data_IF_401516377249
#
_entry.id   IF_401516377249
#
_cell.length_a   1.000
_cell.length_b   1.000
_cell.length_c   1.000
_cell.angle_alpha   90.00
_cell.angle_beta   90.00
_cell.angle_gamma   90.00
#
_symmetry.space_group_name_H-M   'P 1'
#
loop_
_entity.id
_entity.type
_entity.pdbx_description
1 polymer ?
#
# COMPACT_ATOMS: atom_id res chain seq x y z
N UNK A 1 10.81 43.38 9.87
CA UNK A 1 9.65 42.74 10.58
C UNK A 1 8.81 42.36 10.08
N UNK A 2 8.73 40.63 9.46
CA UNK A 2 7.66 40.41 8.55
C UNK A 2 7.08 38.85 9.27
N UNK A 3 5.53 39.49 9.23
CA UNK A 3 4.60 38.93 10.04
C UNK A 3 4.66 37.37 9.16
N UNK A 4 5.32 36.57 9.64
CA UNK A 4 4.62 34.89 9.04
C UNK A 4 3.41 34.79 9.43
N UNK A 5 2.27 34.83 8.39
CA UNK A 5 0.59 34.12 8.55
C UNK A 5 0.93 32.44 8.61
N UNK A 6 0.85 32.03 9.79
CA UNK A 6 0.60 31.34 10.27
C UNK A 6 -1.07 30.74 10.03
N UNK A 7 -1.18 30.25 9.09
CA UNK A 7 -3.00 29.47 8.95
C UNK A 7 -2.17 28.16 9.24
N UNK A 8 -2.62 27.90 10.36
CA UNK A 8 -2.67 26.67 11.04
C UNK A 8 -3.51 26.32 10.23
N UNK A 9 -3.79 25.42 9.37
CA UNK A 9 -4.89 24.53 8.85
C UNK A 9 -6.01 23.96 10.33
N UNK A 10 -6.90 24.75 10.56
CA UNK A 10 -8.18 24.96 11.28
C UNK A 10 -8.83 23.37 9.76
N UNK A 11 -8.39 22.42 11.21
CA UNK A 11 -9.20 21.58 10.52
C UNK A 11 -10.87 21.61 10.25
N UNK A 12 -11.27 21.45 9.43
CA UNK A 12 -12.88 21.51 9.00
C UNK A 12 -13.76 20.87 10.36
N UNK A 13 -14.61 21.42 11.09
CA UNK A 13 -15.35 21.13 12.07
C UNK A 13 -16.29 19.87 11.10
N UNK A 14 -16.45 19.45 10.32
CA UNK A 14 -17.09 18.43 9.64
C UNK A 14 -16.21 16.97 9.83
N UNK A 15 -14.53 17.41 9.29
CA UNK A 15 -13.80 16.25 9.57
C UNK A 15 -13.52 15.49 10.66
N UNK A 16 -13.70 16.66 11.93
CA UNK A 16 -13.46 16.34 13.30
C UNK A 16 -14.55 15.25 13.53
N UNK A 17 -15.45 15.72 13.24
CA UNK A 17 -16.79 14.90 13.77
C UNK A 17 -17.04 13.37 12.81
N UNK A 18 -16.30 13.57 11.17
CA UNK A 18 -16.41 12.50 10.70
C UNK A 18 -15.22 11.00 11.34
N UNK A 19 -13.97 12.05 12.19
CA UNK A 19 -13.20 10.86 12.67
C UNK A 19 -13.42 10.32 13.57
N UNK A 20 -14.51 11.13 14.72
CA UNK A 20 -14.79 10.86 16.23
C UNK A 20 -15.64 9.72 16.30
N UNK A 21 -17.36 9.89 14.73
CA UNK A 21 -17.84 8.90 14.56
C UNK A 21 -17.41 7.59 13.66
N UNK A 22 -16.56 7.87 13.29
CA UNK A 22 -15.29 6.26 12.61
C UNK A 22 -14.86 6.09 13.95
N UNK A 23 -14.41 6.63 14.82
CA UNK A 23 -13.55 6.00 16.60
C UNK A 23 -14.66 5.23 16.90
N UNK A 24 -15.87 6.03 17.14
CA UNK A 24 -16.68 5.84 18.50
C UNK A 24 -17.13 4.00 17.45
N UNK A 25 -17.79 3.92 16.06
CA UNK A 25 -17.50 2.80 15.11
C UNK A 25 -17.17 2.21 15.34
N UNK A 26 -15.77 1.94 15.39
CA UNK A 26 -14.63 1.21 15.74
C UNK A 26 -14.91 0.67 16.74
N UNK A 27 -14.06 1.95 17.85
CA UNK A 27 -14.51 1.16 19.24
C UNK A 27 -15.65 -0.26 20.06
N UNK A 28 -16.90 0.65 19.31
CA UNK A 28 -18.40 -0.08 19.69
C UNK A 28 -18.34 -1.50 18.50
N UNK A 29 -17.91 -1.12 17.40
CA UNK A 29 -18.32 -2.66 16.57
C UNK A 29 -17.34 -3.25 16.10
N UNK A 30 -15.94 -2.98 16.13
CA UNK A 30 -14.77 -3.50 15.36
C UNK A 30 -14.12 -4.13 16.66
N UNK A 31 -13.84 -3.17 17.81
CA UNK A 31 -12.87 -3.80 18.98
C UNK A 31 -13.55 -5.36 19.86
N UNK A 32 -14.59 -4.63 19.88
CA UNK A 32 -15.07 -6.20 20.60
C UNK A 32 -14.82 -7.29 20.35
N UNK A 33 -14.92 -7.77 19.00
CA UNK A 33 -14.72 -8.88 17.80
C UNK A 33 -13.82 -9.10 17.28
N UNK A 34 -12.82 -8.31 17.56
CA UNK A 34 -10.98 -8.57 16.91
C UNK A 34 -10.17 -9.09 17.96
N UNK A 35 -9.89 -10.06 18.06
CA UNK A 35 -8.19 -10.69 18.65
C UNK A 35 -6.90 -9.94 18.44
N UNK A 36 -6.38 -9.67 19.55
CA UNK A 36 -4.93 -9.16 18.84
C UNK A 36 -4.39 -9.91 17.91
N UNK A 37 -4.27 -10.72 17.37
CA UNK A 37 -4.05 -12.24 16.20
C UNK A 37 -5.08 -11.87 15.38
N UNK A 38 -6.27 -11.37 15.18
CA UNK A 38 -6.76 -10.96 14.17
C UNK A 38 -6.52 -10.34 12.96
N UNK A 39 -6.52 -9.89 11.43
CA UNK A 39 -6.13 -9.12 10.56
C UNK A 39 -7.10 -7.84 10.53
N UNK A 40 -6.49 -6.55 10.98
CA UNK A 40 -7.58 -5.19 10.83
C UNK A 40 -8.01 -5.39 9.85
N UNK A 41 -9.58 -5.15 10.44
CA UNK A 41 -10.44 -4.82 9.28
C UNK A 41 -10.32 -3.77 8.63
N UNK A 42 -10.84 -3.97 7.19
CA UNK A 42 -10.33 -3.36 5.42
C UNK A 42 -11.31 -2.12 5.66
N UNK A 43 -11.88 -1.68 6.25
CA UNK A 43 -11.81 -0.51 6.57
C UNK A 43 -11.49 1.12 7.38
N UNK A 44 -10.49 0.19 8.63
CA UNK A 44 -10.02 0.57 9.12
C UNK A 44 -8.34 1.16 8.92
N UNK A 45 -8.25 -0.14 8.17
CA UNK A 45 -6.92 0.02 7.38
C UNK A 45 -7.25 1.16 6.07
N UNK A 46 -8.13 1.30 5.40
CA UNK A 46 -8.51 2.15 4.40
C UNK A 46 -8.68 3.37 5.29
N UNK A 47 -8.92 4.01 6.43
CA UNK A 47 -8.97 5.12 7.18
C UNK A 47 -7.64 5.41 7.49
N UNK A 48 -6.91 4.38 8.23
CA UNK A 48 -5.76 4.76 8.41
C UNK A 48 -4.74 5.05 7.22
N UNK A 49 -5.02 4.70 6.03
CA UNK A 49 -4.42 5.06 4.86
C UNK A 49 -4.71 6.83 4.07
N UNK A 50 -6.20 6.53 4.44
CA UNK A 50 -6.41 8.24 4.23
C UNK A 50 -5.85 9.16 5.15
N UNK A 51 -6.24 8.68 6.48
CA UNK A 51 -5.06 9.72 7.57
C UNK A 51 -3.57 10.12 6.97
N UNK A 52 -2.95 9.47 6.38
CA UNK A 52 -1.70 9.54 6.03
C UNK A 52 -1.40 10.04 4.91
N UNK A 53 -2.61 10.56 3.83
CA UNK A 53 -2.63 10.84 2.45
C UNK A 53 -3.21 11.45 2.97
N UNK A 54 -3.64 12.19 3.43
CA UNK A 54 -4.87 13.51 2.87
C UNK A 54 -4.45 14.57 4.55
N UNK A 55 -4.32 15.59 3.96
CA UNK A 55 -4.43 16.27 3.18
C UNK A 55 -3.37 16.57 1.65
N UNK A 56 -2.10 15.82 2.82
CA UNK A 56 -1.15 16.48 2.11
C UNK A 56 -0.17 15.11 2.87
N UNK A 57 0.27 14.25 1.97
CA UNK A 57 1.24 13.01 2.40
C UNK A 57 2.37 13.20 3.39
N UNK A 58 2.07 12.91 4.67
CA UNK A 58 3.25 12.74 5.45
C UNK A 58 4.23 11.95 5.00
N UNK A 59 5.64 12.41 4.61
CA UNK A 59 6.50 11.68 4.23
C UNK A 59 7.38 10.85 5.12
N UNK A 60 7.23 11.14 6.32
CA UNK A 60 7.90 10.22 7.60
C UNK A 60 6.88 9.28 7.76
N UNK A 61 5.48 8.79 7.35
CA UNK A 61 4.55 8.07 7.46
C UNK A 61 4.83 6.96 6.55
N UNK A 62 5.39 7.70 5.67
CA UNK A 62 4.82 6.31 4.20
C UNK A 62 5.71 5.12 4.68
N UNK A 63 6.62 4.57 5.57
CA UNK A 63 6.64 3.34 6.06
C UNK A 63 5.35 2.59 6.42
N UNK A 64 4.91 3.46 7.46
CA UNK A 64 3.62 3.13 7.85
C UNK A 64 2.79 2.87 6.74
N UNK A 65 2.22 4.04 6.16
CA UNK A 65 1.67 3.86 5.16
C UNK A 65 1.70 2.50 3.51
N UNK A 66 2.86 2.18 3.73
CA UNK A 66 3.09 0.78 3.20
C UNK A 66 3.13 -0.17 3.73
N UNK A 67 2.78 -0.50 5.19
CA UNK A 67 2.55 -1.40 5.86
C UNK A 67 1.14 -1.91 5.63
N UNK A 68 0.35 -0.65 5.68
CA UNK A 68 -1.14 -0.46 5.67
C UNK A 68 -1.60 -1.09 4.07
N UNK A 69 -0.67 -0.29 3.03
CA UNK A 69 -1.36 -0.67 1.80
C UNK A 69 -1.08 -2.39 1.68
N UNK A 70 0.48 -3.03 2.04
CA UNK A 70 0.32 -4.09 2.16
C UNK A 70 -0.20 -5.05 2.58
N UNK A 71 -0.78 -4.48 3.84
CA UNK A 71 -2.55 -5.44 4.26
C UNK A 71 -3.66 -5.19 3.51
N UNK A 72 -3.98 -3.75 2.49
CA UNK A 72 -5.10 -3.62 1.79
C UNK A 72 -4.96 -4.45 0.59
N UNK A 73 -3.16 -4.71 0.17
CA UNK A 73 -3.53 -5.94 -1.18
C UNK A 73 -3.85 -7.09 -0.82
N UNK A 74 -3.59 -8.20 0.30
CA UNK A 74 -3.43 -8.76 0.45
C UNK A 74 -5.26 -9.11 0.98
N UNK A 75 -5.94 -8.17 1.67
CA UNK A 75 -7.69 -8.18 1.78
C UNK A 75 -8.09 -8.43 -0.14
N UNK A 76 -7.55 -7.38 -0.78
CA UNK A 76 -8.34 -7.38 -1.99
C UNK A 76 -7.26 -8.46 -2.31
N UNK A 77 -6.64 -8.96 -2.74
CA UNK A 77 -6.22 -10.78 -3.42
C UNK A 77 -7.49 -11.63 -3.04
N UNK A 78 -7.86 -11.88 -1.60
CA UNK A 78 -8.36 -12.85 -0.87
C UNK A 78 -10.12 -12.30 -1.61
N UNK A 79 -10.79 -11.78 -1.12
CA UNK A 79 -11.51 -10.92 -2.09
C UNK A 79 -11.67 -11.29 -3.18
N UNK A 80 -10.81 -11.04 -3.80
CA UNK A 80 -11.33 -11.43 -5.70
C UNK A 80 -10.99 -13.32 -5.81
N UNK A 81 -9.78 -14.10 -5.12
CA UNK A 81 -10.08 -15.26 -4.98
C UNK A 81 -11.68 -15.81 -4.62
N UNK A 82 -12.30 -15.26 -3.35
CA UNK A 82 -13.32 -15.12 -3.23
C UNK A 82 -14.62 -15.05 -4.14
N UNK A 83 -14.23 -14.33 -4.64
CA UNK A 83 -15.57 -13.80 -5.92
C UNK A 83 -15.37 -14.60 -6.88
N UNK A 84 -14.19 -14.90 -7.57
CA UNK A 84 -13.95 -16.63 -8.33
C UNK A 84 -14.98 -17.63 -7.82
N UNK A 85 -14.42 -17.97 -6.68
CA UNK A 85 -15.12 -19.29 -6.24
C UNK A 85 -16.58 -19.35 -6.56
N UNK A 86 -17.16 -18.19 -5.31
CA UNK A 86 -18.41 -17.56 -6.17
C UNK A 86 -18.97 -18.00 -6.77
N UNK A 87 -18.25 -17.44 -8.23
CA UNK A 87 -18.70 -17.36 -9.55
C UNK A 87 -18.82 -19.23 -9.90
N UNK A 88 -17.41 -19.64 -9.71
CA UNK A 88 -17.68 -21.41 -9.58
C UNK A 88 -18.91 -22.27 -9.23
N UNK A 89 -18.81 -21.67 -8.04
CA UNK A 89 -20.15 -22.48 -7.28
C UNK A 89 -21.36 -22.36 -7.82
N UNK A 90 -21.39 -20.71 -8.08
CA UNK A 90 -22.81 -20.65 -8.92
C UNK A 90 -23.14 -21.66 -10.51
N UNK A 91 -21.97 -21.68 -11.22
CA UNK A 91 -21.83 -22.53 -12.19
C UNK A 91 -22.18 -23.55 -12.10
N UNK A 92 -21.45 -24.91 -11.29
CA UNK A 92 -21.51 -25.75 -10.93
C UNK A 92 -22.80 -26.48 -10.32
N UNK A 93 -23.82 -24.97 -9.49
CA UNK A 93 -24.88 -25.26 -8.74
C UNK A 93 -25.65 -25.19 -9.87
N UNK A 94 -25.96 -24.60 -10.96
CA UNK A 94 -26.71 -24.49 -12.58
C UNK A 94 -26.70 -25.88 -12.64
N UNK A 95 -25.42 -26.43 -12.87
CA UNK A 95 -25.29 -27.58 -13.32
C UNK A 95 -26.11 -29.17 -12.91
N UNK A 96 -25.70 -28.79 -11.76
CA UNK A 96 -26.35 -29.94 -10.40
C UNK A 96 -27.83 -29.91 -10.28
N UNK A 97 -28.40 -29.11 -10.61
CA UNK A 97 -29.88 -28.71 -10.25
C UNK A 97 -29.92 -29.09 -9.12
N UNK A 98 -29.32 -28.78 -7.64
CA UNK A 98 -29.40 -29.27 -6.55
C UNK A 98 -30.08 -28.75 -5.82
N UNK A 99 -32.04 -29.06 -5.13
CA UNK A 99 -33.29 -28.82 -5.22
C UNK A 99 -32.98 -27.71 -3.52
N UNK A 100 -32.64 -26.45 -3.04
CA UNK A 100 -32.66 -25.78 -2.01
C UNK A 100 -31.49 -24.69 -1.95
N UNK A 101 -30.66 -24.61 -2.73
CA UNK A 101 -29.72 -24.27 -3.24
C UNK A 101 -29.96 -22.35 -3.76
N UNK A 102 -29.45 -21.63 -2.87
CA UNK A 102 -29.52 -20.24 -3.11
C UNK A 102 -28.59 -19.69 -4.16
N UNK A 103 -29.27 -19.34 -5.45
CA UNK A 103 -28.12 -18.96 -6.63
C UNK A 103 -28.05 -17.50 -6.35
N UNK A 104 -26.68 -16.60 -6.88
CA UNK A 104 -27.09 -15.55 -7.08
C UNK A 104 -27.90 -14.59 -7.99
N UNK A 105 -28.38 -13.35 -7.41
CA UNK A 105 -29.44 -12.63 -8.26
C UNK A 105 -27.75 -12.33 -9.82
N UNK A 106 -28.55 -11.78 -11.33
CA UNK A 106 -27.92 -11.98 -12.30
C UNK A 106 -27.07 -10.22 -11.66
N UNK A 107 -27.89 -9.46 -11.14
CA UNK A 107 -27.01 -7.66 -11.11
C UNK A 107 -25.47 -8.74 -10.09
N UNK A 108 -25.55 -9.31 -9.01
CA UNK A 108 -24.82 -9.55 -8.03
C UNK A 108 -23.38 -10.34 -8.94
N UNK A 109 -23.90 -11.31 -9.67
CA UNK A 109 -23.29 -12.40 -10.47
C UNK A 109 -21.92 -11.48 -11.26
N UNK A 110 -23.27 -10.45 -11.77
CA UNK A 110 -22.46 -9.03 -13.24
C UNK A 110 -21.52 -8.47 -11.68
N UNK A 111 -21.45 -7.73 -11.04
CA UNK A 111 -20.84 -7.02 -9.83
C UNK A 111 -19.21 -8.48 -9.54
N UNK A 112 -19.56 -9.48 -9.41
CA UNK A 112 -18.29 -10.45 -8.95
C UNK A 112 -17.62 -10.63 -10.54
N UNK A 113 -18.51 -11.08 -11.23
CA UNK A 113 -17.57 -10.98 -13.04
C UNK A 113 -16.71 -10.05 -12.59
N UNK A 114 -17.31 -8.57 -13.09
CA UNK A 114 -15.99 -7.32 -12.89
C UNK A 114 -15.20 -7.42 -12.29
N UNK A 115 -15.18 -7.88 -10.78
CA UNK A 115 -14.51 -7.97 -9.88
C UNK A 115 -13.37 -9.16 -10.52
N UNK A 116 -13.48 -10.56 -10.53
CA UNK A 116 -13.06 -11.63 -11.34
C UNK A 116 -12.36 -11.07 -12.40
N UNK A 117 -13.20 -10.41 -13.66
CA UNK A 117 -12.11 -10.31 -14.63
C UNK A 117 -10.77 -9.64 -14.53
N UNK A 118 -9.79 -10.52 -15.14
CA UNK A 118 -8.60 -10.93 -15.15
C UNK A 118 -7.52 -9.59 -15.77
N UNK A 119 -8.61 -8.54 -16.64
CA UNK A 119 -8.09 -7.25 -17.43
C UNK A 119 -8.27 -6.67 -15.94
N UNK A 120 -9.51 -6.28 -15.33
CA UNK A 120 -9.68 -5.55 -14.28
C UNK A 120 -8.40 -5.99 -13.12
N UNK A 121 -8.78 -7.36 -12.72
CA UNK A 121 -7.30 -7.61 -11.79
C UNK A 121 -5.85 -7.23 -11.96
N UNK A 122 -5.43 -7.00 -13.14
CA UNK A 122 -4.26 -6.86 -13.64
C UNK A 122 -3.68 -5.32 -13.91
N UNK A 123 -4.62 -4.93 -14.36
CA UNK A 123 -5.16 -3.50 -14.38
C UNK A 123 -4.89 -2.87 -12.74
N UNK A 124 -5.24 -3.38 -12.02
CA UNK A 124 -5.23 -3.04 -10.22
C UNK A 124 -4.08 -2.92 -9.79
N UNK A 125 -3.57 -4.47 -10.19
CA UNK A 125 -2.04 -4.64 -9.67
C UNK A 125 -1.13 -4.37 -10.39
N UNK A 126 -0.77 -3.83 -11.36
CA UNK A 126 -0.49 -2.83 -11.75
C UNK A 126 -0.33 -1.65 -11.52
N UNK A 127 -1.49 -0.70 -11.29
CA UNK A 127 -1.32 0.68 -10.69
C UNK A 127 -1.19 0.31 -9.15
N UNK A 128 -1.39 -0.54 -8.40
CA UNK A 128 -0.64 -0.31 -7.29
C UNK A 128 0.57 -0.71 -7.05
N UNK A 129 1.39 -1.38 -7.58
CA UNK A 129 2.78 -1.80 -7.77
C UNK A 129 3.58 -0.31 -8.55
N UNK A 130 3.34 0.10 -10.09
CA UNK A 130 4.08 0.99 -10.04
C UNK A 130 3.75 2.41 -10.10
N UNK A 131 1.87 2.89 -9.78
CA UNK A 131 1.88 4.06 -9.85
C UNK A 131 1.79 4.86 -8.21
N UNK A 132 1.48 3.50 -6.91
CA UNK A 132 1.61 3.99 -5.92
C UNK A 132 3.10 3.53 -5.22
N UNK A 133 3.42 2.05 -5.17
CA UNK A 133 4.29 1.50 -4.50
C UNK A 133 5.86 1.99 -4.57
N UNK A 134 5.59 2.10 -6.02
CA UNK A 134 7.21 2.57 -6.40
C UNK A 134 7.78 4.02 -6.78
N UNK A 135 6.10 4.73 -6.69
CA UNK A 135 6.86 5.93 -5.91
C UNK A 135 6.42 6.46 -4.84
N UNK A 136 5.92 5.70 -4.13
CA UNK A 136 6.14 5.70 -2.44
C UNK A 136 7.72 5.43 -1.92
N UNK A 137 8.68 4.37 -2.75
CA UNK A 137 9.40 4.46 -2.50
C UNK A 137 10.49 5.35 -2.75
N UNK A 138 10.00 5.94 -4.41
CA UNK A 138 11.10 6.80 -4.33
C UNK A 138 11.01 8.20 -3.63
N UNK A 139 10.08 8.61 -3.28
CA UNK A 139 9.13 10.03 -2.63
C UNK A 139 10.26 9.69 -1.24
N UNK A 140 10.09 8.39 -0.80
CA UNK A 140 10.55 8.25 0.73
C UNK A 140 11.89 8.43 0.69
N UNK A 141 12.79 8.03 -0.33
CA UNK A 141 14.23 7.80 -0.42
C UNK A 141 14.71 8.87 -0.40
N UNK A 142 14.01 9.89 -1.35
CA UNK A 142 13.92 10.90 -1.89
C UNK A 142 14.16 12.13 -0.81
N UNK A 143 13.05 12.17 -0.02
CA UNK A 143 12.36 12.90 0.98
C UNK A 143 13.87 12.52 2.36
N UNK A 144 14.32 10.86 2.69
CA UNK A 144 15.21 10.99 3.68
C UNK A 144 16.82 11.69 3.40
N UNK A 145 16.82 11.68 2.02
CA UNK A 145 18.21 12.38 1.43
C UNK A 145 18.40 14.01 2.19
N UNK A 146 17.88 14.49 1.92
CA UNK A 146 17.28 15.98 2.81
C UNK A 146 17.13 15.86 4.42
N UNK A 147 16.81 14.98 4.90
CA UNK A 147 16.13 14.57 6.30
C UNK A 147 17.12 14.73 7.49
N UNK A 148 17.18 14.73 8.59
CA UNK A 148 17.90 14.40 9.70
C UNK A 148 17.90 12.86 9.70
N UNK A 149 17.52 12.16 9.40
CA UNK A 149 16.87 10.78 9.16
C UNK A 149 17.57 9.70 7.84
N UNK A 150 18.55 10.94 7.53
CA UNK A 150 19.36 10.50 6.06
C UNK A 150 20.13 9.11 6.46
N UNK A 151 20.80 8.62 7.61
CA UNK A 151 21.35 7.76 7.93
C UNK A 151 20.67 6.50 7.85
N UNK A 152 19.59 6.57 7.39
CA UNK A 152 18.20 5.13 7.66
C UNK A 152 18.01 5.18 5.84
N UNK A 153 18.44 5.83 4.96
CA UNK A 153 18.58 5.08 3.55
C UNK A 153 19.17 3.53 3.35
N UNK A 154 20.21 3.34 3.54
CA UNK A 154 20.55 2.07 3.54
C UNK A 154 19.67 1.31 4.02
N UNK A 155 19.09 1.39 5.13
CA UNK A 155 17.62 0.24 5.70
C UNK A 155 16.82 0.44 4.55
N UNK A 156 16.59 1.54 4.58
CA UNK A 156 14.87 1.41 3.46
C UNK A 156 15.09 0.96 2.25
N UNK A 157 16.43 0.90 1.84
CA UNK A 157 16.86 0.78 0.30
C UNK A 157 16.99 -0.45 0.44
N UNK A 158 17.33 -1.34 1.60
CA UNK A 158 17.45 -3.11 1.35
C UNK A 158 15.94 -3.34 2.02
N UNK A 159 14.89 -2.52 2.48
CA UNK A 159 13.50 -3.14 2.68
C UNK A 159 12.37 -3.00 1.19
N UNK A 160 12.91 -1.87 0.74
CA UNK A 160 12.34 -1.94 -0.79
C UNK A 160 12.61 -2.25 -1.79
N UNK A 161 13.79 -3.10 -1.82
CA UNK A 161 14.51 -3.66 -2.84
C UNK A 161 15.95 -4.99 -2.41
N UNK A 162 14.99 -5.60 -1.92
CA UNK A 162 15.21 -6.78 -0.95
C UNK A 162 16.95 -7.97 -1.76
N UNK A 163 16.02 -7.86 -3.32
CA UNK A 163 17.02 -8.64 -4.35
C UNK A 163 18.02 -7.80 -4.54
N UNK A 164 18.72 -6.32 -4.29
CA UNK A 164 19.60 -5.63 -5.04
C UNK A 164 20.53 -5.65 -3.76
N UNK A 165 20.13 -6.79 -2.56
CA UNK A 165 21.17 -6.56 -1.32
C UNK A 165 21.12 -8.51 -1.09
N UNK A 166 20.98 -9.17 -1.79
CA UNK A 166 20.61 -10.30 -1.27
C UNK A 166 22.40 -10.64 -1.54
N UNK A 167 22.59 -11.59 -0.46
CA UNK A 167 24.55 -11.66 -0.47
C UNK A 167 24.70 -12.67 -1.11
N UNK A 168 24.05 -14.32 -1.36
CA UNK A 168 24.46 -15.21 -2.00
C UNK A 168 22.86 -15.93 -2.49
N UNK A 169 22.86 -16.29 -3.55
CA UNK A 169 21.87 -17.53 -4.03
C UNK A 169 21.18 -16.88 -4.97
N UNK A 170 19.72 -17.17 -5.54
CA UNK A 170 18.93 -16.81 -6.49
C UNK A 170 18.25 -15.45 -5.36
N UNK A 171 18.42 -14.05 -5.96
CA UNK A 171 18.16 -12.91 -5.32
C UNK A 171 16.31 -12.64 -5.14
N UNK A 172 15.65 -13.89 -6.22
CA UNK A 172 14.19 -13.76 -5.99
C UNK A 172 13.75 -15.09 -5.46
N UNK A 173 14.42 -15.74 -4.52
CA UNK A 173 14.09 -16.55 -3.70
C UNK A 173 13.43 -15.96 -2.53
N UNK A 174 12.03 -16.82 -2.12
CA UNK A 174 10.75 -16.53 -1.62
C UNK A 174 11.64 -16.07 -0.01
N UNK A 175 12.40 -16.50 0.65
CA UNK A 175 13.11 -16.17 1.55
C UNK A 175 13.74 -14.55 1.99
N UNK A 176 13.70 -14.05 0.55
CA UNK A 176 14.17 -12.57 0.22
C UNK A 176 13.19 -11.41 0.98
N UNK A 177 11.96 -12.59 0.23
CA UNK A 177 10.85 -11.65 0.23
C UNK A 177 9.43 -11.50 1.42
N UNK A 178 10.35 -11.66 2.95
CA UNK A 178 9.36 -12.40 3.40
C UNK A 178 8.49 -11.09 4.70
N UNK A 179 9.01 -9.90 3.65
CA UNK A 179 8.01 -8.64 3.92
C UNK A 179 6.64 -8.77 3.69
N UNK A 180 5.49 -8.29 4.01
CA UNK A 180 3.63 -8.49 3.80
C UNK A 180 3.64 -7.75 2.62
N UNK A 181 4.42 -6.52 2.50
CA UNK A 181 4.38 -5.80 1.43
C UNK A 181 4.63 -6.20 0.05
N UNK A 182 5.29 -7.40 0.10
CA UNK A 182 5.45 -8.41 -1.30
C UNK A 182 5.17 -9.62 -1.59
N UNK A 183 4.23 -9.51 -0.35
CA UNK A 183 3.33 -10.96 -0.23
C UNK A 183 2.37 -11.18 -1.78
N UNK A 184 2.95 -12.73 -1.92
CA UNK A 184 2.29 -13.13 -3.37
C UNK A 184 2.42 -12.02 -4.86
N UNK A 185 3.88 -11.59 -4.63
CA UNK A 185 4.24 -11.09 -5.80
C UNK A 185 4.86 -12.06 -6.81
N UNK A 186 4.75 -11.83 -8.14
CA UNK A 186 5.20 -13.30 -8.83
C UNK A 186 6.85 -12.57 -9.29
N UNK A 187 7.44 -13.87 -9.81
CA UNK A 187 9.03 -13.55 -10.02
C UNK A 187 9.37 -12.36 -11.04
N UNK A 188 8.55 -11.84 -11.69
CA UNK A 188 8.56 -10.73 -12.93
C UNK A 188 8.30 -9.82 -12.45
N UNK A 189 7.40 -9.49 -11.07
CA UNK A 189 7.53 -8.50 -10.17
C UNK A 189 8.41 -8.22 -9.19
N UNK A 190 9.08 -9.39 -8.86
CA UNK A 190 10.29 -8.83 -8.05
C UNK A 190 11.38 -8.51 -8.89
N UNK A 191 11.52 -8.96 -10.50
CA UNK A 191 12.73 -8.62 -11.43
C UNK A 191 12.14 -7.10 -11.69
N UNK A 192 10.74 -6.53 -11.69
CA UNK A 192 10.97 -5.50 -12.18
C UNK A 192 11.23 -4.34 -10.44
N UNK A 193 10.83 -5.10 -9.21
CA UNK A 193 11.25 -4.55 -8.02
C UNK A 193 12.74 -4.14 -8.22
N UNK A 194 13.68 -4.94 -8.56
CA UNK A 194 14.95 -4.62 -8.54
C UNK A 194 15.51 -3.77 -9.54
N UNK A 195 14.83 -4.17 -10.46
CA UNK A 195 14.99 -2.53 -11.97
C UNK A 195 15.08 -1.70 -11.12
N UNK A 196 13.83 -1.18 -10.46
CA UNK A 196 13.41 0.09 -10.33
C UNK A 196 14.76 0.25 -9.08
N UNK A 197 14.85 -0.90 -7.97
CA UNK A 197 16.26 -0.56 -7.21
C UNK A 197 17.59 -0.33 -7.63
N UNK A 198 18.13 -1.16 -8.62
CA UNK A 198 19.00 -0.07 -9.38
C UNK A 198 18.93 1.32 -10.50
N UNK A 199 17.85 1.40 -10.89
CA UNK A 199 17.53 3.52 -10.61
C UNK A 199 17.73 3.48 -9.64
N UNK A 200 17.12 3.40 -8.94
CA UNK A 200 17.12 3.84 -7.17
C UNK A 200 18.51 4.32 -6.87
N UNK A 201 19.31 3.30 -6.94
CA UNK A 201 21.30 3.08 -6.68
C UNK A 201 21.33 4.40 -7.51
N UNK A 202 21.02 4.13 -8.77
CA UNK A 202 22.06 5.03 -9.24
C UNK A 202 21.47 6.92 -9.64
N UNK A 203 20.35 6.57 -8.78
CA UNK A 203 19.93 8.22 -8.48
C UNK A 203 20.72 8.82 -7.30
N UNK A 204 21.00 7.68 -5.87
CA UNK A 204 21.75 8.07 -4.91
C UNK A 204 23.07 8.29 -5.03
N UNK A 205 23.52 7.82 -6.41
CA UNK A 205 25.12 8.36 -6.73
C UNK A 205 24.93 10.01 -7.74
N UNK A 206 23.61 10.08 -8.47
CA UNK A 206 23.85 11.18 -8.53
C UNK A 206 23.86 12.54 -7.48
N UNK A 207 22.43 12.05 -6.43
CA UNK A 207 22.40 13.13 -5.43
C UNK A 207 23.71 13.19 -4.72
N UNK A 208 24.55 12.15 -4.66
CA UNK A 208 25.62 12.50 -3.85
C UNK A 208 27.09 12.87 -4.50
N UNK A 209 26.87 12.90 -5.86
CA UNK A 209 27.83 13.69 -6.88
C UNK A 209 27.28 15.33 -6.88
N UNK A 210 26.06 15.39 -7.07
CA UNK A 210 26.02 16.59 -6.93
C UNK A 210 26.06 17.41 -5.33
N UNK A 211 26.05 16.82 -3.88
CA UNK A 211 26.32 17.48 -2.87
C UNK A 211 28.05 18.02 -2.82
N UNK A 212 28.90 16.84 -3.46
CA UNK A 212 30.03 16.95 -3.83
C UNK A 212 30.49 18.31 -4.64
N UNK A 213 29.63 18.62 -6.00
CA UNK A 213 29.90 19.82 -6.36
C UNK A 213 29.08 21.13 -6.04
N UNK A 214 28.42 20.90 -4.82
CA UNK A 214 27.36 21.91 -4.25
C UNK A 214 28.20 22.48 -3.23
N UNK A 215 29.49 21.43 -2.32
CA UNK A 215 30.45 22.18 -1.62
C UNK A 215 31.39 22.45 -2.13
N UNK A 216 32.24 21.58 -3.34
CA UNK A 216 32.95 22.40 -4.46
C UNK A 216 32.66 24.07 -4.08
N UNK A 217 31.79 24.41 -4.97
CA UNK A 217 31.10 25.35 -5.14
C UNK A 217 31.09 26.75 -4.01
N UNK A 218 30.63 26.18 -2.76
CA UNK A 218 30.68 27.18 -2.20
C UNK A 218 32.04 27.48 -0.85
N UNK A 219 33.15 26.06 -1.07
CA UNK A 219 34.43 25.97 -0.63
C UNK A 219 35.11 27.04 -1.49
N UNK A 220 34.87 27.30 -2.95
CA UNK A 220 35.40 28.47 -3.67
C UNK A 220 35.01 29.35 -3.43
N UNK A 221 34.16 30.07 -2.95
CA UNK A 221 33.49 31.31 -2.53
C UNK A 221 33.80 31.53 -0.95
N UNK A 222 34.49 30.63 -0.20
CA UNK A 222 35.02 30.70 1.06
C UNK A 222 33.97 30.65 2.23
N UNK A 223 32.59 29.78 2.00
CA UNK A 223 31.35 29.79 2.42
C UNK A 223 31.73 28.38 3.05
N UNK A 224 31.23 28.50 4.32
CA UNK A 224 31.00 27.54 5.61
C UNK A 224 30.23 26.04 4.94
N UNK A 225 30.97 24.92 4.56
CA UNK A 225 29.92 23.78 4.73
C UNK A 225 28.47 23.47 5.37
N UNK A 226 28.47 24.16 6.69
CA UNK A 226 27.42 23.92 7.56
C UNK A 226 26.09 25.35 6.97
N UNK A 227 26.75 25.99 6.29
CA UNK A 227 26.01 27.04 5.32
C UNK A 227 25.64 26.36 3.90
N UNK A 228 26.43 25.69 3.77
CA UNK A 228 26.02 24.84 1.86
C UNK A 228 24.87 24.11 1.88
N UNK A 229 25.10 23.49 3.21
CA UNK A 229 23.72 22.61 4.01
C UNK A 229 22.81 22.93 4.65
N UNK A 230 22.68 24.16 4.81
CA UNK A 230 22.31 24.98 6.02
C UNK A 230 20.65 25.19 5.17
N UNK A 231 19.80 25.66 5.91
CA UNK A 231 18.55 26.22 5.95
C UNK A 231 18.66 27.79 6.04
N UNK A 232 18.65 28.94 5.25
CA UNK A 232 18.58 30.77 5.53
C UNK A 232 17.77 31.08 4.13
N UNK A 233 17.61 32.66 4.38
CA UNK A 233 16.93 33.18 3.47
C UNK A 233 17.31 33.05 1.63
N UNK A 234 18.58 32.82 1.79
CA UNK A 234 19.21 33.27 0.62
C UNK A 234 19.40 31.37 0.13
N UNK A 235 20.08 30.52 1.13
CA UNK A 235 19.95 29.40 0.49
C UNK A 235 19.67 28.66 1.48
N UNK A 236 18.62 27.18 0.90
CA UNK A 236 18.12 26.55 1.13
C UNK A 236 18.54 25.02 0.32
N UNK A 237 19.18 23.95 1.15
CA UNK A 237 19.74 23.09 0.99
C UNK A 237 18.37 22.15 0.41
N UNK A 238 17.56 21.84 0.61
CA UNK A 238 16.34 20.96 1.01
C UNK A 238 15.50 21.91 -0.53
N UNK A 239 15.27 22.81 -0.67
CA UNK A 239 14.59 23.39 -1.38
C UNK A 239 15.04 23.15 -2.97
N UNK A 240 16.88 23.70 -2.93
CA UNK A 240 17.12 23.29 -4.30
C UNK A 240 17.56 21.91 -4.76
N UNK A 241 17.31 21.10 -3.54
CA UNK A 241 17.68 19.51 -3.44
C UNK A 241 16.20 19.00 -4.13
N UNK A 242 14.90 19.48 -3.97
CA UNK A 242 13.87 19.53 -4.29
C UNK A 242 13.49 19.70 -5.78
N UNK A 243 13.95 20.97 -6.26
CA UNK A 243 13.96 21.83 -7.59
C UNK A 243 14.30 20.92 -8.32
N UNK A 244 15.75 20.26 -8.04
CA UNK A 244 16.22 19.58 -9.36
C UNK A 244 16.15 17.59 -9.33
N UNK A 245 15.38 17.14 -7.89
CA UNK A 245 15.99 15.66 -7.98
C UNK A 245 13.93 15.35 -7.58
N UNK A 246 13.15 16.10 -6.79
CA UNK A 246 12.08 16.15 -6.77
C UNK A 246 11.00 16.02 -7.39
N UNK A 247 11.19 17.09 -7.85
CA UNK A 247 10.62 17.68 -9.36
C UNK A 247 9.96 16.72 -10.42
N UNK A 248 11.08 15.53 -10.50
CA UNK A 248 10.31 14.21 -11.40
C UNK A 248 10.00 13.51 -10.87
N UNK A 249 9.20 13.66 -9.52
CA UNK A 249 7.50 12.01 -8.91
C UNK A 249 6.52 13.69 -8.85
N UNK A 250 5.87 12.45 -9.61
CA UNK A 250 4.42 13.50 -9.77
C UNK A 250 4.01 12.86 -8.50
N UNK A 251 3.69 13.73 -7.32
CA UNK A 251 2.95 13.61 -6.09
C UNK A 251 1.95 13.51 -5.97
N UNK A 252 1.14 14.34 -7.14
CA UNK A 252 -0.19 14.62 -7.16
C UNK A 252 -0.93 13.22 -7.74
N UNK A 253 -0.36 12.63 -8.72
CA UNK A 253 -0.74 11.76 -9.56
C UNK A 253 -0.89 10.23 -8.76
N UNK A 254 0.27 10.37 -7.94
CA UNK A 254 0.50 8.71 -6.80
C UNK A 254 -0.38 9.25 -5.87
N UNK A 255 -1.24 10.23 -5.38
CA UNK A 255 -2.39 10.29 -4.16
C UNK A 255 -3.28 9.91 -5.15
N UNK A 256 -3.61 10.56 -6.57
CA UNK A 256 -4.58 10.70 -6.86
C UNK A 256 -4.89 8.65 -7.19
N UNK A 257 -4.10 8.46 -7.82
CA UNK A 257 -3.72 6.96 -7.82
C UNK A 257 -4.09 5.88 -6.68
N UNK A 258 -3.43 6.45 -5.48
CA UNK A 258 -3.96 5.92 -4.57
C UNK A 258 -5.33 5.74 -4.15
N UNK A 259 -5.76 6.97 -3.71
CA UNK A 259 -7.30 7.11 -3.73
C UNK A 259 -7.86 6.74 -4.57
N UNK A 260 -7.73 6.15 -5.94
CA UNK A 260 -8.51 5.67 -6.83
C UNK A 260 -8.55 3.94 -6.16
N UNK A 261 -7.46 3.46 -5.81
CA UNK A 261 -7.28 2.08 -5.55
C UNK A 261 -7.81 1.93 -4.32
N UNK A 262 -8.00 2.95 -3.11
CA UNK A 262 -8.89 2.46 -1.99
C UNK A 262 -9.83 2.76 -1.98
N UNK A 263 -10.47 3.60 -2.94
CA UNK A 263 -12.09 3.67 -3.18
C UNK A 263 -12.35 2.08 -4.14
N UNK A 264 -11.52 1.30 -4.96
CA UNK A 264 -12.41 0.28 -5.23
C UNK A 264 -11.94 -0.77 -4.75
N UNK A 265 -10.83 -1.25 -3.66
CA UNK A 265 -11.16 -1.67 -2.66
C UNK A 265 -12.15 -2.02 -1.87
N UNK A 266 -12.74 -0.87 -1.50
CA UNK A 266 -13.26 -0.86 -0.62
C UNK A 266 -14.91 -0.64 -1.29
N UNK A 267 -15.20 -0.30 -3.03
CA UNK A 267 -16.05 -1.28 -3.21
C UNK A 267 -16.30 -2.23 -3.43
N UNK A 268 -15.82 -3.05 -3.37
CA UNK A 268 -14.99 -4.60 -3.47
C UNK A 268 -15.15 -5.04 -2.21
N UNK A 269 -14.71 -5.01 -1.29
CA UNK A 269 -14.79 -5.57 0.51
C UNK A 269 -16.40 -5.36 0.60
N UNK A 270 -16.77 -3.89 0.78
CA UNK A 270 -18.29 -3.66 1.16
C UNK A 270 -19.38 -4.62 -0.05
N UNK A 271 -19.10 -5.14 -1.26
CA UNK A 271 -19.91 -5.69 -1.94
C UNK A 271 -19.81 -7.45 -1.47
N UNK A 272 -18.74 -8.01 -1.17
CA UNK A 272 -18.90 -9.39 -0.72
C UNK A 272 -19.14 -9.39 0.78
N UNK A 273 -19.17 -8.41 1.52
CA UNK A 273 -19.73 -8.38 2.91
C UNK A 273 -21.40 -8.19 2.51
N UNK A 274 -21.78 -7.68 2.15
CA UNK A 274 -23.20 -7.34 1.76
C UNK A 274 -23.66 -8.61 1.11
N UNK A 275 -22.96 -9.32 0.53
CA UNK A 275 -23.33 -10.78 -0.44
C UNK A 275 -23.77 -11.92 0.45
N UNK A 276 -22.50 -12.21 1.35
CA UNK A 276 -21.75 -13.10 2.55
C UNK A 276 -21.92 -12.44 3.90
N UNK A 277 -23.08 -12.05 4.48
CA UNK A 277 -22.96 -11.56 5.86
C UNK A 277 -22.40 -12.63 7.02
N UNK A 278 -22.71 -13.96 6.05
CA UNK A 278 -23.03 -15.28 7.48
C UNK A 278 -21.58 -15.50 7.71
N UNK A 279 -20.64 -15.33 6.77
CA UNK A 279 -19.14 -15.51 6.95
C UNK A 279 -18.68 -14.40 8.32
N UNK A 280 -19.13 -13.53 8.62
CA UNK A 280 -18.92 -12.88 9.74
C UNK A 280 -18.87 -13.08 11.18
N UNK A 281 -20.67 -13.32 11.34
CA UNK A 281 -20.74 -13.86 12.33
C UNK A 281 -20.86 -14.88 13.28
N UNK A 282 -19.30 -15.79 12.44
CA UNK A 282 -18.98 -16.99 13.68
C UNK A 282 -17.37 -16.74 14.29
N UNK A 283 -16.71 -15.39 13.60
CA UNK A 283 -15.54 -14.91 14.12
C UNK A 283 -14.61 -15.90 13.45
N UNK A 284 -14.54 -16.66 12.85
CA UNK A 284 -14.35 -17.43 11.73
C UNK A 284 -13.92 -17.03 10.72
N UNK A 285 -12.77 -16.34 10.71
CA UNK A 285 -12.33 -15.65 8.97
C UNK A 285 -12.60 -16.79 8.33
N UNK A 286 -13.04 -15.98 6.85
CA UNK A 286 -13.80 -16.85 6.39
C UNK A 286 -13.10 -17.71 4.99
N UNK A 287 -11.90 -17.95 5.35
CA UNK A 287 -10.32 -18.58 5.32
C UNK A 287 -10.53 -19.69 5.62
N UNK A 288 -11.27 -19.87 6.86
CA UNK A 288 -11.04 -21.24 7.96
C UNK A 288 -12.59 -21.89 7.60
N UNK A 289 -13.81 -21.71 7.44
CA UNK A 289 -14.93 -22.67 7.52
C UNK A 289 -15.00 -22.84 6.32
N UNK A 290 -14.66 -22.82 5.24
CA UNK A 290 -15.07 -22.87 3.84
C UNK A 290 -13.42 -24.06 3.76
N UNK A 291 -12.55 -23.82 3.80
CA UNK A 291 -11.30 -24.84 3.74
C UNK A 291 -12.10 -26.23 4.45
N UNK A 292 -12.54 -25.78 5.84
CA UNK A 292 -12.56 -27.55 6.60
C UNK A 292 -14.24 -27.79 6.32
N UNK A 293 -14.70 -27.39 5.05
CA UNK A 293 -16.01 -28.10 4.35
C UNK A 293 -15.36 -28.83 3.28
N UNK A 294 -14.17 -28.69 2.53
CA UNK A 294 -14.22 -29.23 1.56
C UNK A 294 -13.32 -30.57 2.37
N UNK A 295 -11.91 -30.26 3.38
CA UNK A 295 -12.09 -31.52 3.60
C UNK A 295 -12.74 -32.53 4.57
N UNK A 296 -13.88 -32.57 4.69
CA UNK A 296 -14.94 -33.48 5.15
C UNK A 296 -15.98 -33.60 3.99
N UNK A 297 -15.74 -33.02 3.10
CA UNK A 297 -16.58 -33.74 1.15
C UNK A 297 -15.61 -35.15 0.97
N UNK A 298 -14.41 -35.06 1.04
CA UNK A 298 -13.25 -35.24 0.57
C UNK A 298 -13.39 -36.74 1.70
N UNK A 299 -14.01 -37.75 1.98
CA UNK A 299 -14.07 -38.94 3.00
C UNK A 299 -13.07 -39.61 2.77
N UNK A 300 -12.59 -40.55 3.76
CA UNK A 300 -11.30 -41.61 3.62
C UNK A 300 -11.80 -41.88 2.59
N UNK A 301 -10.50 -42.15 1.58
CA UNK A 301 -9.89 -43.06 0.88
C UNK A 301 -9.63 -44.53 1.73
N UNK A 302 -10.29 -45.43 1.38
CA UNK A 302 -10.35 -46.78 2.20
C UNK A 302 -9.10 -47.42 0.94
N UNK A 303 -8.42 -47.76 1.94
CA UNK A 303 -7.34 -48.74 0.91
C UNK A 303 -8.13 -50.17 1.51
#
# INVERSE_FOLDING_TARGET
MLRLNTKLTESDPSDVKESEEVYDYVKENVFPHVTADDPAPPSLLIFIARRISHPVLNCDEIPRLLDVLGSLEMVRRVSMEHARLALKLQLKSLESQEPGIVLLKKTDEKKLRNFADEKIVSTLRLVFREDILFNLYRLHICYLWTSPQSNLIMKFMKRYFPSNYARDGDPFAEHIWQDPLYAGFTREERERVYSVGEEMKAFLLRCRAWDLEREDYFRKLGINEDVAFGESEFISYTRDFNAKFRSTIDEGRSMQSLQLYLKKVQTLTDTLEKLFPSAQRKGESAAMVFLARESKMQGPQTR
#
